data_IF_998435142533
#
_entry.id   IF_998435142533
#
_cell.length_a   1.000
_cell.length_b   1.000
_cell.length_c   1.000
_cell.angle_alpha   90.00
_cell.angle_beta   90.00
_cell.angle_gamma   90.00
#
_symmetry.space_group_name_H-M   'P 1'
#
loop_
_entity.id
_entity.type
_entity.pdbx_description
1 polymer ?
#
# COMPACT_ATOMS: atom_id res chain seq x y z
N UNK A 1 7.36 -62.63 -38.20
CA UNK A 1 8.89 -63.34 -38.41
C UNK A 1 9.90 -62.24 -38.70
N UNK A 2 10.44 -61.35 -37.47
CA UNK A 2 11.89 -60.88 -37.85
C UNK A 2 11.74 -60.19 -36.26
N UNK A 3 12.44 -61.20 -35.38
CA UNK A 3 13.76 -60.58 -35.00
C UNK A 3 13.43 -59.45 -34.02
N UNK A 4 14.09 -59.92 -32.73
CA UNK A 4 14.91 -60.04 -32.31
C UNK A 4 15.56 -58.81 -31.68
N UNK A 5 15.51 -58.91 -30.37
CA UNK A 5 17.13 -59.06 -29.30
C UNK A 5 16.79 -58.68 -28.16
N UNK A 6 17.62 -59.60 -27.12
CA UNK A 6 17.72 -59.96 -25.96
C UNK A 6 18.83 -58.99 -25.48
N UNK A 7 18.52 -58.88 -24.13
CA UNK A 7 20.22 -58.30 -23.52
C UNK A 7 20.19 -57.22 -22.87
N UNK A 8 20.45 -57.41 -21.30
CA UNK A 8 21.27 -56.20 -20.11
C UNK A 8 20.28 -55.08 -19.68
N UNK A 9 20.05 -56.03 -18.29
CA UNK A 9 21.12 -55.33 -16.84
C UNK A 9 21.32 -54.12 -16.99
N UNK A 10 20.05 -53.13 -16.48
CA UNK A 10 21.32 -52.11 -15.34
C UNK A 10 20.50 -51.35 -14.20
N UNK A 11 21.12 -52.21 -13.29
CA UNK A 11 21.24 -52.01 -12.12
C UNK A 11 21.41 -50.79 -11.36
N UNK A 12 20.42 -50.32 -10.30
CA UNK A 12 19.94 -49.18 -9.98
C UNK A 12 21.07 -48.29 -9.47
N UNK A 13 21.25 -46.69 -9.63
CA UNK A 13 21.28 -45.77 -8.72
C UNK A 13 20.79 -44.93 -8.81
N UNK A 14 20.80 -44.56 -7.02
CA UNK A 14 19.89 -43.75 -6.40
C UNK A 14 20.33 -42.68 -6.53
N UNK A 15 20.07 -41.35 -7.19
CA UNK A 15 20.56 -40.50 -7.27
C UNK A 15 19.72 -39.58 -6.41
N UNK A 16 20.10 -39.60 -5.10
CA UNK A 16 20.04 -38.54 -3.81
C UNK A 16 21.17 -36.89 -4.26
N UNK A 17 20.04 -36.20 -4.57
CA UNK A 17 20.63 -35.12 -5.12
C UNK A 17 20.50 -34.04 -3.67
N UNK A 18 21.31 -34.04 -2.77
CA UNK A 18 21.12 -32.79 -1.62
C UNK A 18 21.88 -31.46 -2.49
N UNK A 19 21.72 -30.26 -1.74
CA UNK A 19 22.53 -28.97 -2.02
C UNK A 19 21.98 -28.31 -3.05
N UNK A 20 21.29 -26.79 -2.80
CA UNK A 20 21.66 -26.12 -1.68
C UNK A 20 20.46 -24.94 -2.08
N UNK A 21 20.78 -24.49 -0.87
CA UNK A 21 20.48 -22.89 -0.52
C UNK A 21 21.18 -22.20 -0.78
N UNK A 22 20.82 -21.54 -2.39
CA UNK A 22 21.57 -20.01 -2.64
C UNK A 22 20.61 -19.32 -2.43
N UNK A 23 20.89 -18.15 -0.94
CA UNK A 23 20.53 -16.74 -0.79
C UNK A 23 21.61 -16.17 -2.19
N UNK A 24 20.49 -15.13 -2.80
CA UNK A 24 21.50 -14.26 -3.32
C UNK A 24 20.41 -12.93 -3.10
N UNK A 25 20.66 -12.61 -1.90
CA UNK A 25 20.74 -11.18 -1.80
C UNK A 25 21.08 -10.61 -3.23
N UNK A 26 19.83 -9.79 -3.86
CA UNK A 26 19.83 -8.72 -4.97
C UNK A 26 19.72 -7.63 -3.91
N UNK A 27 20.21 -7.15 -3.45
CA UNK A 27 19.79 -5.37 -3.47
C UNK A 27 20.36 -4.86 -4.79
N UNK A 28 19.16 -4.90 -5.48
CA UNK A 28 18.94 -4.15 -6.59
C UNK A 28 18.88 -2.06 -5.93
N UNK A 29 20.26 -1.58 -5.81
CA UNK A 29 19.68 -0.36 -5.62
C UNK A 29 19.57 0.34 -7.28
N UNK A 30 18.62 0.61 -7.66
CA UNK A 30 18.11 1.32 -8.23
C UNK A 30 18.39 2.91 -8.54
N UNK A 31 19.60 3.61 -8.66
CA UNK A 31 20.05 4.77 -8.21
C UNK A 31 19.29 5.60 -9.65
N UNK A 32 18.22 5.70 -9.33
CA UNK A 32 17.05 6.92 -10.29
C UNK A 32 17.62 8.24 -9.60
N UNK A 33 18.94 8.82 -10.42
CA UNK A 33 18.64 10.37 -9.93
C UNK A 33 18.25 11.11 -10.90
N UNK A 34 16.42 11.69 -10.91
CA UNK A 34 15.93 12.34 -11.75
C UNK A 34 15.79 13.35 -10.57
N UNK A 35 16.28 14.47 -10.05
CA UNK A 35 16.28 15.80 -9.43
C UNK A 35 14.79 16.42 -10.27
N UNK A 36 13.80 16.50 -10.11
CA UNK A 36 12.88 17.49 -10.49
C UNK A 36 11.53 18.01 -9.61
N UNK A 37 11.78 18.16 -8.69
CA UNK A 37 10.70 18.64 -7.40
C UNK A 37 9.66 19.38 -7.77
N UNK A 38 8.69 18.58 -8.17
CA UNK A 38 7.30 19.97 -8.75
C UNK A 38 6.05 18.97 -8.93
N UNK A 39 5.44 18.33 -8.26
CA UNK A 39 4.27 18.28 -8.48
C UNK A 39 3.38 17.62 -9.75
N UNK A 40 3.60 16.50 -10.59
CA UNK A 40 2.29 16.08 -11.20
C UNK A 40 1.50 15.10 -10.58
N UNK A 41 0.46 15.43 -10.11
CA UNK A 41 -0.27 15.04 -9.45
C UNK A 41 -1.55 14.45 -10.21
N UNK A 42 -0.95 14.44 -11.41
CA UNK A 42 -2.52 13.53 -12.48
C UNK A 42 -2.34 12.40 -12.29
N UNK A 43 -3.59 12.02 -12.54
CA UNK A 43 -3.41 10.48 -12.53
C UNK A 43 -3.61 9.87 -13.41
N UNK A 44 -2.94 8.36 -14.19
CA UNK A 44 -3.56 7.77 -15.33
C UNK A 44 -4.90 6.99 -14.76
N UNK A 45 -5.17 6.47 -15.83
CA UNK A 45 -6.20 5.47 -15.53
C UNK A 45 -6.43 4.74 -14.57
N UNK A 46 -5.42 3.91 -14.42
CA UNK A 46 -4.68 2.60 -13.54
C UNK A 46 -2.93 2.95 -12.74
N UNK A 47 -2.84 2.30 -11.77
CA UNK A 47 -1.47 2.08 -11.27
C UNK A 47 -0.32 1.47 -12.36
N UNK A 48 0.81 1.56 -12.02
CA UNK A 48 1.73 0.91 -12.79
C UNK A 48 2.14 -0.23 -11.95
N UNK A 49 1.45 -1.38 -12.24
CA UNK A 49 1.80 -2.83 -11.33
C UNK A 49 3.28 -3.08 -10.82
N UNK A 50 4.25 -2.63 -11.56
CA UNK A 50 5.42 -3.13 -11.59
C UNK A 50 5.93 -2.29 -10.11
N UNK A 51 5.08 -1.16 -9.48
CA UNK A 51 5.64 0.11 -8.57
C UNK A 51 4.59 -1.04 -7.59
N UNK A 52 3.78 -1.72 -7.57
CA UNK A 52 2.86 -2.13 -6.68
C UNK A 52 3.27 -3.59 -6.19
N UNK A 53 3.66 -4.39 -6.75
CA UNK A 53 4.33 -6.08 -6.28
C UNK A 53 3.91 -6.16 -4.91
N UNK A 54 4.46 -4.71 -3.93
CA UNK A 54 4.16 -5.32 -2.34
C UNK A 54 2.53 -4.93 -2.21
N UNK A 55 2.27 -4.19 -2.78
CA UNK A 55 0.67 -4.27 -2.16
C UNK A 55 -0.09 -4.95 -1.37
N UNK A 56 -0.68 -5.23 -0.08
CA UNK A 56 -1.41 -6.34 0.62
C UNK A 56 -2.68 -5.92 0.12
N UNK A 57 -3.43 -6.93 0.21
CA UNK A 57 -5.10 -6.75 -0.06
C UNK A 57 -5.66 -7.65 1.00
N UNK A 58 -6.66 -6.73 1.38
CA UNK A 58 -7.16 -7.99 2.90
C UNK A 58 -8.69 -7.92 2.97
N UNK A 59 -9.47 -9.22 3.39
CA UNK A 59 -10.98 -8.89 2.69
C UNK A 59 -11.69 -7.79 3.98
N UNK A 60 -12.91 -7.61 3.63
CA UNK A 60 -13.59 -6.04 4.11
C UNK A 60 -13.78 -6.90 5.56
N UNK A 61 -13.74 -5.83 6.51
CA UNK A 61 -14.04 -6.12 7.87
C UNK A 61 -15.35 -5.28 7.89
N UNK A 62 -16.51 -4.76 6.77
CA UNK A 62 -17.39 -4.52 6.94
C UNK A 62 -17.64 -2.68 6.70
N UNK A 63 -18.80 -2.34 6.76
CA UNK A 63 -19.33 -0.62 6.36
C UNK A 63 -20.28 -0.77 7.47
N UNK A 64 -20.10 -0.73 8.74
CA UNK A 64 -20.65 -0.83 9.63
C UNK A 64 -20.43 0.63 10.21
N UNK A 65 -21.67 1.75 10.25
CA UNK A 65 -21.53 2.93 10.98
C UNK A 65 -21.48 2.73 12.65
N UNK A 66 -20.81 3.06 13.28
CA UNK A 66 -20.66 3.25 14.89
C UNK A 66 -20.40 4.71 15.68
N UNK A 67 -21.02 4.52 16.67
CA UNK A 67 -20.91 5.66 17.47
C UNK A 67 -19.35 6.00 17.60
N UNK A 68 -19.11 7.49 17.50
CA UNK A 68 -18.00 8.03 17.90
C UNK A 68 -17.21 8.22 18.75
N UNK A 69 -16.14 7.03 19.27
CA UNK A 69 -15.49 6.78 20.44
C UNK A 69 -15.94 5.30 20.92
N UNK A 70 -16.38 4.57 19.80
CA UNK A 70 -16.91 3.26 20.11
C UNK A 70 -15.36 2.55 19.70
N UNK A 71 -14.94 1.79 20.83
CA UNK A 71 -13.22 0.90 20.36
C UNK A 71 -13.82 -0.43 19.03
N UNK A 72 -12.97 -0.44 18.24
CA UNK A 72 -12.87 -1.21 17.19
C UNK A 72 -11.98 -2.04 17.05
N UNK A 73 -11.36 -3.07 16.92
CA UNK A 73 -10.85 -3.83 16.86
C UNK A 73 -10.33 -4.06 15.28
N UNK A 74 -9.31 -3.91 14.47
CA UNK A 74 -9.21 -3.86 13.45
C UNK A 74 -8.37 -5.01 13.06
N UNK A 75 -7.84 -5.80 11.79
CA UNK A 75 -6.98 -7.01 11.40
C UNK A 75 -6.00 -6.22 11.19
N UNK A 76 -6.12 -4.58 10.07
CA UNK A 76 -4.42 -4.33 9.75
C UNK A 76 -4.37 -2.94 10.79
N UNK A 77 -3.28 -2.85 10.60
CA UNK A 77 -2.10 -1.70 10.99
C UNK A 77 -1.66 -0.85 10.40
N UNK A 78 -1.53 0.21 9.30
CA UNK A 78 -2.97 1.05 9.77
C UNK A 78 -4.78 0.27 9.36
N UNK A 79 -5.31 0.90 9.72
CA UNK A 79 -7.22 -0.07 9.55
C UNK A 79 -7.55 0.06 7.90
N UNK A 80 -7.96 -0.66 7.38
CA UNK A 80 -7.99 -0.77 5.94
C UNK A 80 -9.75 -0.84 5.12
N UNK A 81 -10.33 -1.22 6.29
CA UNK A 81 -11.77 -1.00 6.29
C UNK A 81 -12.18 -1.76 7.69
N UNK A 82 -13.51 -1.62 7.84
CA UNK A 82 -14.18 -2.15 8.64
C UNK A 82 -15.05 -1.28 9.90
N UNK A 83 -16.13 -1.38 10.92
CA UNK A 83 -16.32 -0.57 11.13
C UNK A 83 -16.10 0.50 11.72
N UNK A 84 -16.68 1.92 11.42
CA UNK A 84 -16.13 3.03 11.73
C UNK A 84 -17.16 4.26 11.68
N UNK A 85 -16.47 5.77 12.44
CA UNK A 85 -17.79 6.82 12.86
C UNK A 85 -18.16 7.50 11.44
N UNK A 86 -19.09 8.04 11.52
CA UNK A 86 -20.24 8.67 10.11
C UNK A 86 -18.82 10.03 10.05
N UNK A 87 -18.13 10.22 10.62
CA UNK A 87 -17.06 11.71 10.49
C UNK A 87 -16.07 10.60 9.48
N UNK A 88 -15.68 11.99 8.68
CA UNK A 88 -14.80 11.77 7.81
C UNK A 88 -13.39 12.87 8.35
N UNK A 89 -12.11 12.52 7.33
CA UNK A 89 -11.49 13.42 7.62
C UNK A 89 -11.18 14.16 6.27
N UNK A 90 -10.75 15.59 5.82
CA UNK A 90 -11.10 16.31 4.81
C UNK A 90 -9.40 16.00 4.21
N UNK A 91 -9.38 16.49 3.16
CA UNK A 91 -7.91 15.83 2.53
C UNK A 91 -6.88 17.28 3.05
N UNK A 92 -5.69 16.84 3.10
CA UNK A 92 -4.90 17.59 3.91
C UNK A 92 -3.38 16.93 4.42
N UNK A 93 -2.45 17.61 4.77
CA UNK A 93 -1.61 16.98 5.68
C UNK A 93 -1.46 17.60 6.61
N UNK A 94 -1.56 16.73 8.17
CA UNK A 94 -1.80 16.59 9.21
C UNK A 94 -0.91 16.45 9.96
N UNK A 95 -0.44 17.40 10.97
CA UNK A 95 0.99 17.24 11.56
C UNK A 95 0.66 16.40 13.38
N UNK A 96 -0.63 16.17 13.31
CA UNK A 96 -1.13 15.22 14.61
C UNK A 96 -2.22 14.32 14.00
N UNK A 97 -1.80 12.86 14.45
CA UNK A 97 -2.72 12.11 14.24
C UNK A 97 -4.45 12.12 14.47
N UNK A 98 -5.16 11.64 13.28
CA UNK A 98 -6.84 11.84 13.11
C UNK A 98 -7.12 10.67 13.41
N UNK A 99 -8.44 10.87 14.26
CA UNK A 99 -9.02 9.48 14.45
C UNK A 99 -9.27 8.02 13.98
N UNK A 100 -9.16 7.29 14.42
CA UNK A 100 -9.10 5.85 13.15
C UNK A 100 -10.72 5.78 12.59
N UNK A 101 -11.62 5.81 13.15
CA UNK A 101 -12.68 5.73 12.73
C UNK A 101 -13.08 6.66 11.56
N UNK A 102 -12.20 8.06 11.63
CA UNK A 102 -12.86 9.07 10.59
C UNK A 102 -12.38 8.68 9.36
N UNK A 103 -10.87 8.22 9.73
CA UNK A 103 -10.18 7.64 8.65
C UNK A 103 -10.64 6.29 8.09
N UNK A 104 -11.17 5.43 8.74
CA UNK A 104 -11.90 4.40 7.56
C UNK A 104 -12.78 4.69 6.82
N UNK A 105 -14.35 5.76 7.39
CA UNK A 105 -14.84 6.11 6.93
C UNK A 105 -14.34 7.32 5.36
N UNK A 106 -13.63 7.50 5.53
CA UNK A 106 -12.72 8.16 4.72
C UNK A 106 -11.73 7.55 3.65
N UNK A 107 -11.38 6.42 3.79
CA UNK A 107 -11.64 5.36 2.70
C UNK A 107 -12.40 4.58 2.09
N UNK A 108 -13.19 4.43 3.18
CA UNK A 108 -14.69 3.74 2.47
C UNK A 108 -15.41 4.75 1.34
N UNK A 109 -15.12 6.65 1.26
CA UNK A 109 -15.51 6.89 0.31
C UNK A 109 -14.38 7.31 -0.94
N UNK A 110 -13.20 6.43 -0.78
CA UNK A 110 -12.42 6.00 -1.95
C UNK A 110 -11.03 7.25 -1.86
N UNK A 111 -10.63 7.69 -0.50
CA UNK A 111 -9.40 8.12 -0.55
C UNK A 111 -8.20 7.54 -0.23
N UNK A 112 -7.44 7.93 -0.39
CA UNK A 112 -5.81 7.31 -0.13
C UNK A 112 -5.22 8.31 1.24
N UNK A 113 -5.35 7.41 2.10
CA UNK A 113 -4.50 7.73 3.32
C UNK A 113 -2.75 7.03 3.13
N UNK A 114 -2.37 8.56 3.50
CA UNK A 114 -0.50 8.22 3.40
C UNK A 114 -0.24 8.89 5.12
N UNK A 115 0.17 7.55 5.80
CA UNK A 115 0.82 7.27 7.30
C UNK A 115 2.23 7.76 7.06
N UNK A 116 3.07 8.71 7.43
CA UNK A 116 4.46 9.02 7.68
C UNK A 116 4.38 8.90 9.55
N UNK A 117 5.96 8.71 9.46
CA UNK A 117 6.56 8.52 10.94
C UNK A 117 7.37 10.00 11.17
N UNK A 118 7.19 10.66 12.08
CA UNK A 118 7.55 12.32 11.85
C UNK A 118 8.71 12.03 11.53
N UNK A 119 9.78 11.64 12.27
CA UNK A 119 11.48 11.40 12.52
C UNK A 119 11.93 11.31 11.18
N UNK A 120 10.95 10.43 10.47
CA UNK A 120 11.34 10.08 9.06
C UNK A 120 11.45 10.53 8.05
N UNK A 121 10.50 12.09 8.22
CA UNK A 121 9.83 12.51 7.20
C UNK A 121 11.06 13.73 7.05
N UNK A 122 11.34 13.55 5.43
CA UNK A 122 12.10 13.93 4.80
C UNK A 122 11.87 15.23 4.24
N UNK A 123 12.39 16.59 3.88
CA UNK A 123 11.61 17.84 3.55
C UNK A 123 10.87 17.37 2.20
N UNK A 124 11.88 16.66 1.15
CA UNK A 124 11.04 16.35 -0.10
C UNK A 124 9.87 15.45 -0.35
N UNK A 125 9.59 14.22 0.96
CA UNK A 125 8.38 13.83 1.49
C UNK A 125 7.34 14.59 1.69
N UNK A 126 7.89 15.57 2.84
CA UNK A 126 6.59 16.34 3.26
C UNK A 126 6.09 17.14 2.09
N UNK A 127 7.17 17.69 1.25
CA UNK A 127 6.42 18.65 0.25
C UNK A 127 6.07 17.96 -1.07
N UNK A 128 6.51 16.67 -1.32
CA UNK A 128 5.32 15.93 -2.19
C UNK A 128 4.03 15.81 -1.29
N UNK A 129 4.11 15.00 -0.21
CA UNK A 129 2.70 14.85 -0.12
C UNK A 129 1.88 16.06 0.98
N UNK A 130 2.41 17.48 1.52
CA UNK A 130 1.27 18.65 1.02
C UNK A 130 0.93 18.39 -0.53
N UNK A 131 1.75 18.41 -1.60
CA UNK A 131 1.16 18.56 -2.72
C UNK A 131 0.34 17.59 -3.31
N UNK A 132 0.18 16.32 -2.92
CA UNK A 132 -0.54 15.29 -2.70
C UNK A 132 -2.23 16.00 -2.24
N UNK A 133 -2.05 16.02 -1.17
CA UNK A 133 -2.94 16.70 -0.17
C UNK A 133 -3.84 17.69 -0.92
N UNK A 134 -2.75 18.66 -1.48
CA UNK A 134 -3.60 20.30 -1.65
C UNK A 134 -4.21 19.82 -3.45
N UNK A 135 -3.65 19.09 -3.73
CA UNK A 135 -3.97 18.22 -5.38
C UNK A 135 -5.76 17.85 -5.63
N UNK A 136 -5.76 16.85 -4.27
CA UNK A 136 -6.98 15.68 -4.49
C UNK A 136 -7.78 15.97 -3.08
N UNK A 137 -8.75 17.09 -3.55
CA UNK A 137 -9.70 17.45 -2.70
C UNK A 137 -10.83 16.98 -2.45
N UNK A 138 -11.41 16.27 -3.41
CA UNK A 138 -13.07 15.55 -3.90
C UNK A 138 -13.30 14.87 -2.95
N UNK A 139 -14.21 14.99 -2.43
CA UNK A 139 -15.33 14.07 -1.47
C UNK A 139 -14.80 12.40 -1.60
N UNK A 140 -14.83 12.20 -2.62
CA UNK A 140 -14.93 11.13 -3.56
C UNK A 140 -13.37 10.28 -3.90
N UNK A 141 -12.94 11.08 -3.69
CA UNK A 141 -11.41 10.59 -4.19
C UNK A 141 -10.20 11.62 -3.68
N UNK A 142 -10.31 11.73 -2.17
CA UNK A 142 -9.33 12.42 -0.93
C UNK A 142 -7.72 12.19 -1.17
N UNK A 143 -7.01 12.69 -0.96
CA UNK A 143 -5.55 12.92 -0.51
C UNK A 143 -5.76 12.89 1.21
N UNK A 144 -5.00 12.10 2.20
CA UNK A 144 -5.00 12.46 3.27
C UNK A 144 -3.33 11.96 3.59
N UNK A 145 -2.63 12.70 4.15
CA UNK A 145 -1.64 12.80 4.86
C UNK A 145 -0.98 12.70 6.32
N UNK A 146 -1.24 11.89 7.40
CA UNK A 146 -1.29 11.93 8.41
C UNK A 146 0.00 11.51 9.16
N UNK A 147 0.19 11.92 10.41
CA UNK A 147 1.31 10.92 11.65
C UNK A 147 1.01 9.74 11.47
N UNK A 148 1.80 8.41 11.47
CA UNK A 148 1.56 7.05 12.00
C UNK A 148 1.25 6.99 13.11
N UNK A 149 -0.24 6.79 14.23
CA UNK A 149 -0.62 6.83 15.30
C UNK A 149 0.65 6.03 16.59
N UNK A 150 0.65 4.77 15.65
CA UNK A 150 1.29 3.47 16.37
C UNK A 150 2.23 3.76 16.76
N UNK A 151 3.21 3.54 18.05
CA UNK A 151 4.58 3.57 19.10
C UNK A 151 5.24 2.54 18.37
N UNK A 152 4.80 1.58 17.23
CA UNK A 152 5.87 0.57 16.40
C UNK A 152 5.38 0.57 14.96
N UNK A 153 5.62 1.52 14.12
CA UNK A 153 4.99 1.59 12.59
C UNK A 153 5.87 0.21 12.22
N UNK A 154 5.56 -0.73 11.53
CA UNK A 154 5.99 -1.04 10.78
C UNK A 154 6.55 -0.99 9.20
N UNK A 155 6.94 0.77 9.08
CA UNK A 155 7.53 1.15 8.01
C UNK A 155 7.34 2.55 8.47
N UNK A 156 8.31 3.27 7.96
CA UNK A 156 8.63 4.84 7.86
C UNK A 156 7.22 5.96 7.38
N UNK A 157 6.98 4.61 5.82
CA UNK A 157 5.82 5.25 5.34
C UNK A 157 4.83 4.06 4.90
N UNK A 158 3.26 4.31 4.97
CA UNK A 158 2.51 3.57 4.75
C UNK A 158 1.12 4.40 4.15
N UNK A 159 0.85 3.68 2.91
CA UNK A 159 -0.38 4.14 2.25
C UNK A 159 -1.50 2.98 2.61
N UNK A 160 -2.71 3.58 2.43
CA UNK A 160 -3.70 2.79 2.69
C UNK A 160 -4.69 3.28 1.75
N UNK A 161 -5.55 2.37 1.29
CA UNK A 161 -6.78 2.49 0.72
C UNK A 161 -8.19 1.61 0.79
N UNK A 162 -9.29 1.61 0.36
CA UNK A 162 -10.05 0.93 1.23
C UNK A 162 -9.61 -0.77 1.05
N UNK A 163 -9.36 -1.48 2.09
CA UNK A 163 -8.97 -3.41 2.09
C UNK A 163 -7.28 -3.06 1.21
N UNK A 164 -6.67 -1.93 0.90
CA UNK A 164 -5.19 -2.11 0.91
C UNK A 164 -4.18 -1.20 1.50
N UNK A 165 -3.14 -1.99 1.73
CA UNK A 165 -2.22 -1.23 2.26
C UNK A 165 -0.89 -1.76 1.38
N UNK A 166 -0.09 -0.40 1.35
CA UNK A 166 1.42 -0.88 1.16
C UNK A 166 2.48 0.22 1.83
N UNK A 167 3.35 -0.42 2.28
CA UNK A 167 4.46 -0.18 3.23
C UNK A 167 5.99 -0.10 2.18
N UNK A 168 6.46 1.60 2.81
CA UNK A 168 7.41 1.73 2.05
C UNK A 168 9.06 2.14 3.23
N UNK A 169 9.81 1.44 3.21
CA UNK A 169 11.58 2.06 3.68
C UNK A 169 11.30 3.05 3.76
N UNK A 170 11.70 3.80 2.30
CA UNK A 170 12.26 5.16 2.28
C UNK A 170 10.30 5.84 1.29
N UNK A 171 10.49 7.13 1.20
CA UNK A 171 9.53 7.75 0.73
C UNK A 171 10.03 7.31 -0.91
N UNK A 172 8.95 7.19 -1.83
CA UNK A 172 8.67 7.06 -3.61
C UNK A 172 7.30 7.82 -4.03
N UNK A 173 7.64 9.16 -4.62
CA UNK A 173 6.98 9.57 -5.28
C UNK A 173 6.11 8.70 -6.56
N UNK A 174 6.93 8.08 -7.08
CA UNK A 174 6.53 7.11 -8.33
C UNK A 174 5.57 6.03 -7.81
N UNK A 175 5.68 5.58 -6.43
CA UNK A 175 4.93 4.78 -5.75
C UNK A 175 3.34 5.23 -5.24
N UNK A 176 3.82 6.03 -4.57
CA UNK A 176 2.73 7.03 -4.52
C UNK A 176 1.86 7.47 -5.28
N UNK A 177 2.67 7.75 -6.32
CA UNK A 177 1.32 8.20 -7.78
C UNK A 177 0.70 6.70 -8.16
N UNK A 178 1.60 5.69 -8.45
CA UNK A 178 1.03 4.52 -8.80
C UNK A 178 -0.05 4.13 -7.83
N UNK A 179 -0.25 4.05 -6.44
CA UNK A 179 -1.00 3.85 -5.77
C UNK A 179 -1.81 4.57 -5.80
N UNK A 180 -1.98 6.10 -5.39
CA UNK A 180 -2.79 6.73 -5.94
C UNK A 180 -3.53 6.45 -6.95
N UNK A 181 -3.22 6.43 -8.17
CA UNK A 181 -3.85 5.42 -9.42
C UNK A 181 -4.58 4.75 -9.55
N UNK A 182 -4.22 3.80 -8.80
CA UNK A 182 -4.83 2.61 -8.55
C UNK A 182 -6.08 2.50 -7.80
N UNK A 183 -6.11 3.55 -6.56
CA UNK A 183 -7.02 3.14 -5.22
C UNK A 183 -7.95 4.72 -5.47
N UNK A 184 -7.40 5.85 -5.52
CA UNK A 184 -8.47 7.00 -5.01
C UNK A 184 -9.55 7.36 -6.27
N UNK A 185 -10.61 7.05 -5.55
CA UNK A 185 -11.55 7.33 -5.76
C UNK A 185 -12.72 6.46 -5.86
N UNK A 186 -11.99 4.20 -5.61
CA UNK A 186 -12.33 3.68 -6.18
C UNK A 186 -13.13 3.11 -4.63
N UNK A 187 -13.27 3.68 -3.41
CA UNK A 187 -14.22 3.08 -2.01
C UNK A 187 -15.52 2.82 -2.88
N UNK A 188 -16.04 1.93 -1.81
CA UNK A 188 -17.04 1.03 -1.79
C UNK A 188 -18.36 1.79 -1.98
N UNK A 189 -18.25 2.94 -1.00
CA UNK A 189 -20.00 3.71 -0.75
C UNK A 189 -20.20 4.66 -2.31
N UNK A 190 -19.27 5.22 -3.01
CA UNK A 190 -19.54 5.84 -4.35
C UNK A 190 -18.24 6.39 -5.04
N UNK A 191 -17.91 4.77 -5.80
CA UNK A 191 -16.59 4.93 -6.80
C UNK A 191 -16.75 5.72 -7.94
N UNK A 192 -16.26 6.60 -8.19
CA UNK A 192 -15.91 7.81 -8.81
C UNK A 192 -14.81 7.23 -10.40
N UNK A 193 -14.15 6.61 -10.24
CA UNK A 193 -12.91 6.01 -11.00
C UNK A 193 -12.61 4.62 -11.27
#
# INVERSE_FOLDING_TARGET
MTDGHDLADRSSLSRRRTLGVVGAGAVAALAGCLGGGGGDTSLPENGDPELLDDVESFPSEGVEHVERGTEVDYDTQPPTSGPHYSGVVEAGFYEEPQTMGDLVHTLEHGAVVAYYVPDALTDEARSSLETWANSHTGTWQSFVAVPNPYDDPQAPYTLTAWRHLLRMDEYDEDVVRAFAAEYIGRGPENPVR
#
